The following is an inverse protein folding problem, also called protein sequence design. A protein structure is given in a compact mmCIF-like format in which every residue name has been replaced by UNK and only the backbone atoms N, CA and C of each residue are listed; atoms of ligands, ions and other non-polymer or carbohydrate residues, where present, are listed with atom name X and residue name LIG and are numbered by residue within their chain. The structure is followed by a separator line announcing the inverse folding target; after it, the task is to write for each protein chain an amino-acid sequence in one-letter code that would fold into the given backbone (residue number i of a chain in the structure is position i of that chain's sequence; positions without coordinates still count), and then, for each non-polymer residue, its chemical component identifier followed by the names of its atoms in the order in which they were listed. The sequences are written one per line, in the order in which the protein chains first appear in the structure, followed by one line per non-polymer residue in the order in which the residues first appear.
data_IF_157760729312
#
_entry.id   IF_157760729312
#
_cell.length_a   1.000
_cell.length_b   1.000
_cell.length_c   1.000
_cell.angle_alpha   90.00
_cell.angle_beta   90.00
_cell.angle_gamma   90.00
#
_symmetry.space_group_name_H-M   'P 1'
#
loop_
_entity.id
_entity.type
_entity.pdbx_description
1 polymer ?
#
# COMPACT_ATOMS: atom_id res chain seq x y z
N UNK A 1 -65.13 54.72 -3.07
CA UNK A 1 -65.37 53.41 -2.82
C UNK A 1 -64.43 52.12 -3.24
N UNK A 2 -63.79 51.61 -2.14
CA UNK A 2 -63.72 50.45 -1.31
C UNK A 2 -64.37 49.15 -2.07
N UNK A 3 -63.56 48.44 -1.96
CA UNK A 3 -64.10 47.17 -1.45
C UNK A 3 -62.96 46.00 -1.68
N UNK A 4 -62.43 45.32 -0.24
CA UNK A 4 -61.48 44.39 -0.26
C UNK A 4 -61.94 42.98 -1.44
N UNK A 5 -61.27 41.61 -1.34
CA UNK A 5 -61.33 41.21 -0.98
C UNK A 5 -59.99 40.01 -0.91
N UNK A 6 -59.37 40.20 0.00
CA UNK A 6 -58.30 38.90 0.58
C UNK A 6 -59.05 37.37 0.49
N UNK A 7 -58.45 36.53 -0.47
CA UNK A 7 -58.89 35.24 0.23
C UNK A 7 -57.36 34.30 -0.39
N UNK A 8 -57.43 33.36 0.61
CA UNK A 8 -57.88 32.15 1.45
C UNK A 8 -57.17 30.83 1.29
N UNK A 9 -55.97 31.11 2.88
CA UNK A 9 -55.26 29.75 3.07
C UNK A 9 -55.00 29.88 4.17
N UNK A 10 -55.96 29.20 4.99
CA UNK A 10 -56.02 28.97 6.12
C UNK A 10 -56.87 27.92 6.83
N UNK A 11 -56.83 26.27 6.30
CA UNK A 11 -58.01 25.65 7.18
C UNK A 11 -57.06 23.77 7.00
N UNK A 12 -55.66 23.98 8.28
CA UNK A 12 -55.94 22.56 8.32
C UNK A 12 -55.16 22.87 9.87
N UNK A 13 -56.07 22.78 10.54
CA UNK A 13 -55.38 22.40 12.15
C UNK A 13 -57.20 22.55 12.47
N UNK A 14 -57.47 21.36 12.48
CA UNK A 14 -58.85 20.55 13.70
C UNK A 14 -57.89 19.71 14.90
N UNK A 15 -58.66 20.62 16.11
CA UNK A 15 -58.97 19.85 17.64
C UNK A 15 -57.42 20.53 18.34
N UNK A 16 -57.90 21.37 19.01
CA UNK A 16 -58.09 21.73 20.36
C UNK A 16 -58.59 23.16 20.81
N UNK A 17 -60.00 23.06 20.99
CA UNK A 17 -60.04 24.09 21.74
C UNK A 17 -59.49 24.51 23.44
N UNK A 18 -59.19 25.84 23.79
CA UNK A 18 -59.47 26.54 24.96
C UNK A 18 -60.96 26.93 25.26
N UNK A 19 -61.15 26.71 25.91
CA UNK A 19 -62.77 28.19 26.60
C UNK A 19 -62.19 28.70 27.15
N UNK A 20 -62.27 30.05 26.24
CA UNK A 20 -62.24 31.60 26.84
C UNK A 20 -63.81 32.24 26.89
N UNK A 21 -63.70 32.29 28.23
CA UNK A 21 -64.56 32.95 29.04
C UNK A 21 -64.47 34.54 28.55
N UNK A 22 -65.50 34.91 28.08
CA UNK A 22 -65.92 36.23 27.44
C UNK A 22 -66.44 37.16 29.06
N UNK A 23 -65.23 37.49 29.66
CA UNK A 23 -65.47 38.16 30.96
C UNK A 23 -65.56 40.02 30.38
N UNK A 24 -67.14 40.45 30.42
CA UNK A 24 -67.43 42.04 30.24
C UNK A 24 -66.45 43.37 30.56
N UNK A 25 -65.26 43.06 30.89
CA UNK A 25 -64.51 44.15 31.30
C UNK A 25 -63.13 44.53 30.43
N UNK A 26 -62.93 43.38 29.28
CA UNK A 26 -62.26 43.57 27.98
C UNK A 26 -62.70 44.95 27.42
N UNK A 27 -63.70 45.36 27.24
CA UNK A 27 -63.87 46.31 26.49
C UNK A 27 -63.70 47.47 26.98
N UNK A 28 -63.57 47.27 27.96
CA UNK A 28 -63.19 49.17 29.08
C UNK A 28 -61.67 49.43 28.84
N UNK A 29 -60.93 47.98 28.54
CA UNK A 29 -59.39 48.90 28.39
C UNK A 29 -58.74 48.84 26.93
N UNK A 30 -59.61 48.28 25.95
CA UNK A 30 -59.55 48.40 24.73
C UNK A 30 -59.79 50.07 24.62
N UNK A 31 -60.69 50.41 25.14
CA UNK A 31 -61.48 52.28 24.60
C UNK A 31 -60.08 53.18 25.74
N UNK A 32 -59.63 52.81 26.74
CA UNK A 32 -59.10 53.36 27.54
C UNK A 32 -57.26 54.03 26.47
N UNK A 33 -57.08 52.62 26.26
CA UNK A 33 -55.95 52.45 25.36
C UNK A 33 -55.68 53.50 23.75
N UNK A 34 -56.87 53.65 23.38
CA UNK A 34 -57.12 54.25 22.21
C UNK A 34 -57.73 55.62 22.27
N UNK A 35 -57.95 56.21 23.47
CA UNK A 35 -57.68 57.53 24.33
C UNK A 35 -56.64 58.14 24.38
N UNK A 36 -55.48 57.60 24.55
CA UNK A 36 -54.25 57.75 25.70
C UNK A 36 -53.01 57.46 24.57
N UNK A 37 -52.64 57.49 23.58
CA UNK A 37 -52.15 57.60 22.47
C UNK A 37 -52.27 59.01 21.88
N UNK A 38 -51.05 59.84 22.56
CA UNK A 38 -50.47 61.14 22.28
C UNK A 38 -50.48 60.44 20.94
N UNK A 39 -51.11 60.73 19.82
CA UNK A 39 -50.63 60.42 18.45
C UNK A 39 -49.26 62.24 18.55
N UNK A 40 -47.82 61.45 19.01
CA UNK A 40 -46.59 62.35 18.69
C UNK A 40 -46.29 62.46 16.97
N UNK A 41 -46.77 63.52 16.45
CA UNK A 41 -46.11 63.55 14.92
C UNK A 41 -45.14 62.84 14.65
N UNK A 42 -45.25 62.01 13.46
CA UNK A 42 -44.04 61.05 13.03
C UNK A 42 -42.86 62.02 12.77
N UNK A 43 -42.01 61.70 13.38
CA UNK A 43 -40.39 62.66 13.44
C UNK A 43 -40.26 62.87 11.67
N UNK A 44 -40.33 63.35 10.73
CA UNK A 44 -39.65 63.42 9.38
C UNK A 44 -38.24 63.17 9.54
N UNK A 45 -37.69 62.14 9.42
CA UNK A 45 -36.18 61.37 9.22
C UNK A 45 -35.98 61.53 8.06
N UNK A 46 -34.98 62.72 7.24
CA UNK A 46 -34.30 62.50 5.94
C UNK A 46 -33.37 61.22 6.15
N UNK A 47 -33.49 60.09 5.99
CA UNK A 47 -32.84 59.01 5.64
C UNK A 47 -31.44 59.15 4.77
N UNK A 48 -30.45 58.83 4.80
CA UNK A 48 -29.45 59.33 3.56
C UNK A 48 -29.64 58.15 2.98
N UNK A 49 -29.18 57.18 1.62
CA UNK A 49 -29.47 56.12 0.83
C UNK A 49 -28.70 54.79 1.52
N UNK A 50 -27.37 55.59 2.52
CA UNK A 50 -26.63 54.35 3.10
C UNK A 50 -26.86 54.43 3.92
N UNK A 51 -27.56 55.05 4.86
CA UNK A 51 -28.12 54.39 6.31
C UNK A 51 -29.26 53.80 6.32
N UNK A 52 -30.36 53.84 4.56
CA UNK A 52 -31.04 52.94 4.73
C UNK A 52 -30.65 51.54 4.24
N UNK A 53 -29.87 51.67 3.56
CA UNK A 53 -28.94 50.39 3.16
C UNK A 53 -28.38 49.51 4.08
N UNK A 54 -27.53 50.48 5.21
CA UNK A 54 -27.35 49.52 6.48
C UNK A 54 -28.13 48.92 7.24
N UNK A 55 -29.40 49.67 7.40
CA UNK A 55 -30.12 48.55 8.59
C UNK A 55 -30.85 47.73 7.27
N UNK A 56 -31.09 47.85 6.30
CA UNK A 56 -31.46 46.77 5.56
C UNK A 56 -30.45 45.78 5.37
N UNK A 57 -28.97 45.89 5.08
CA UNK A 57 -27.80 44.60 5.76
C UNK A 57 -28.19 44.26 7.06
N UNK A 58 -28.19 44.99 8.02
CA UNK A 58 -28.52 44.52 9.50
C UNK A 58 -29.94 43.58 9.75
N UNK A 59 -31.05 43.98 9.26
CA UNK A 59 -32.29 43.29 9.00
C UNK A 59 -32.13 41.94 8.01
N UNK A 60 -31.17 41.50 7.26
CA UNK A 60 -30.59 40.93 6.64
C UNK A 60 -29.48 39.56 7.61
N UNK A 61 -28.79 39.92 8.27
CA UNK A 61 -28.14 39.04 8.78
C UNK A 61 -29.15 38.48 10.07
N UNK A 62 -30.10 39.50 10.52
CA UNK A 62 -31.07 38.37 10.99
C UNK A 62 -32.09 37.74 10.58
N UNK A 63 -31.96 37.36 9.32
CA UNK A 63 -32.90 36.79 8.60
C UNK A 63 -32.45 34.63 9.02
N UNK A 64 -33.37 33.94 9.68
CA UNK A 64 -33.07 32.86 10.17
C UNK A 64 -32.91 32.26 8.28
N UNK A 65 -31.47 31.37 8.66
CA UNK A 65 -31.08 30.56 7.35
C UNK A 65 -31.67 29.50 7.30
N UNK A 66 -32.80 29.12 6.10
CA UNK A 66 -33.36 27.88 6.24
C UNK A 66 -32.61 26.61 7.19
N UNK A 67 -33.42 25.73 7.44
CA UNK A 67 -32.41 24.49 8.36
C UNK A 67 -31.58 23.64 7.16
N UNK A 68 -30.62 23.63 7.89
CA UNK A 68 -29.50 22.62 6.66
C UNK A 68 -29.44 20.95 7.11
N UNK A 69 -28.01 21.02 6.51
CA UNK A 69 -28.17 19.24 7.37
C UNK A 69 -28.53 18.91 8.34
N UNK A 70 -28.71 19.46 9.68
CA UNK A 70 -29.38 18.57 10.85
C UNK A 70 -30.87 18.58 10.77
N UNK A 71 -31.53 19.08 9.87
CA UNK A 71 -32.98 18.39 9.60
C UNK A 71 -32.90 17.16 8.55
N UNK A 72 -32.09 16.67 8.07
CA UNK A 72 -32.13 16.00 7.09
C UNK A 72 -31.25 14.28 7.60
N UNK A 73 -32.45 13.49 7.09
CA UNK A 73 -32.66 11.78 7.66
C UNK A 73 -31.10 11.69 7.16
N UNK A 74 -30.52 10.62 8.15
CA UNK A 74 -28.81 10.58 7.68
C UNK A 74 -29.16 9.12 7.07
N UNK A 75 -29.94 8.25 7.12
CA UNK A 75 -30.30 7.20 6.26
C UNK A 75 -31.06 7.50 4.95
N UNK A 76 -30.50 8.66 4.03
CA UNK A 76 -30.63 8.75 2.41
C UNK A 76 -29.72 8.10 2.06
N UNK A 77 -30.46 7.60 0.98
CA UNK A 77 -29.06 6.17 0.08
C UNK A 77 -27.69 6.82 -0.48
N UNK A 78 -28.20 8.45 -0.46
CA UNK A 78 -26.71 9.01 -1.53
C UNK A 78 -26.28 9.35 0.07
N UNK A 79 -26.41 10.00 1.06
CA UNK A 79 -25.54 10.60 1.58
C UNK A 79 -24.33 10.08 1.82
N UNK A 80 -24.59 8.83 2.84
CA UNK A 80 -23.23 7.74 3.15
C UNK A 80 -22.12 8.11 1.98
N UNK A 81 -22.64 6.79 1.01
CA UNK A 81 -21.56 6.91 -0.42
C UNK A 81 -21.26 8.00 -1.10
N UNK A 82 -21.43 8.95 -1.55
CA UNK A 82 -20.97 10.27 -1.59
C UNK A 82 -20.09 11.27 -0.83
N UNK A 83 -20.43 11.34 0.62
CA UNK A 83 -19.82 11.72 1.57
C UNK A 83 -18.16 11.22 1.55
N UNK A 84 -18.34 9.46 1.45
CA UNK A 84 -16.95 8.97 1.21
C UNK A 84 -16.36 8.51 0.27
N UNK A 85 -16.61 9.03 -1.01
CA UNK A 85 -16.61 9.18 -2.18
C UNK A 85 -14.94 10.22 -1.65
N UNK A 86 -15.39 11.82 -1.54
CA UNK A 86 -14.78 12.61 -1.20
C UNK A 86 -13.89 12.36 -0.08
N UNK A 87 -14.08 11.16 0.85
CA UNK A 87 -13.21 11.18 2.33
C UNK A 87 -12.08 10.67 1.76
N UNK A 88 -12.66 9.36 1.17
CA UNK A 88 -11.20 9.15 0.46
C UNK A 88 -10.66 8.95 -0.75
N UNK A 89 -11.28 9.89 -1.47
CA UNK A 89 -10.54 10.22 -2.46
C UNK A 89 -9.59 11.50 -2.30
N UNK A 90 -10.06 12.25 -1.11
CA UNK A 90 -8.95 13.00 -0.30
C UNK A 90 -7.72 12.77 0.53
N UNK A 91 -8.10 11.09 1.08
CA UNK A 91 -6.78 10.51 1.33
C UNK A 91 -6.27 10.18 -0.08
N UNK A 92 -6.49 9.30 -0.61
CA UNK A 92 -5.80 8.89 -1.61
C UNK A 92 -5.03 9.55 -2.59
N UNK A 93 -5.68 10.74 -3.19
CA UNK A 93 -5.01 11.86 -3.65
C UNK A 93 -3.72 12.69 -3.36
N UNK A 94 -4.46 12.92 -1.65
CA UNK A 94 -3.74 13.73 -0.65
C UNK A 94 -2.51 13.26 -0.68
N UNK A 95 -2.49 11.74 0.33
CA UNK A 95 -1.66 11.02 0.09
C UNK A 95 -0.57 10.97 -1.17
N UNK A 96 -1.05 10.63 -1.94
CA UNK A 96 0.24 10.83 -3.27
C UNK A 96 0.60 11.93 -3.76
N UNK A 97 -0.17 13.02 -3.59
CA UNK A 97 0.35 14.22 -3.56
C UNK A 97 1.80 15.15 -2.69
N UNK A 98 1.42 14.58 -1.23
CA UNK A 98 2.09 14.78 -0.20
C UNK A 98 3.47 13.97 -0.55
N UNK A 99 3.48 12.37 -1.04
CA UNK A 99 4.47 11.52 -1.31
C UNK A 99 5.38 12.50 -2.61
N UNK A 100 4.65 12.79 -3.69
CA UNK A 100 5.45 13.20 -4.67
C UNK A 100 6.00 14.33 -4.39
N UNK A 101 5.62 15.35 -3.42
CA UNK A 101 5.76 16.67 -3.65
C UNK A 101 6.86 16.74 -2.20
N UNK A 102 6.65 15.93 -1.38
CA UNK A 102 7.78 15.13 -0.21
C UNK A 102 8.78 15.30 -1.19
N UNK A 103 9.12 14.12 -2.15
CA UNK A 103 9.88 13.24 -2.84
C UNK A 103 10.83 14.54 -4.10
N UNK A 104 9.62 15.50 -4.69
CA UNK A 104 10.63 16.59 -5.29
C UNK A 104 10.79 17.49 -4.42
N UNK A 105 10.52 17.78 -2.70
CA UNK A 105 11.14 19.04 -2.23
C UNK A 105 12.09 18.83 -1.61
N UNK A 106 12.13 17.59 -1.02
CA UNK A 106 12.51 16.84 0.74
C UNK A 106 14.38 17.11 0.13
N UNK A 107 14.82 16.85 -0.99
CA UNK A 107 16.64 17.10 -0.92
C UNK A 107 16.97 18.65 -1.11
N UNK A 108 15.81 19.41 -1.42
CA UNK A 108 16.08 20.87 -1.42
C UNK A 108 16.45 21.15 -0.51
N UNK A 109 15.69 20.70 0.89
CA UNK A 109 15.66 21.27 2.51
C UNK A 109 17.14 20.05 2.98
N UNK A 110 17.50 19.49 2.51
CA UNK A 110 18.56 18.66 2.55
C UNK A 110 18.05 17.24 3.61
N UNK A 111 16.48 17.08 3.54
CA UNK A 111 15.94 16.28 4.17
C UNK A 111 15.56 14.71 3.13
N UNK A 112 16.06 13.68 4.22
CA UNK A 112 16.07 12.39 3.32
C UNK A 112 14.56 12.19 3.35
N UNK A 113 14.66 11.89 1.75
CA UNK A 113 12.78 11.16 1.62
C UNK A 113 12.91 10.62 0.41
N UNK A 114 13.74 9.40 0.31
CA UNK A 114 13.61 7.86 0.13
C UNK A 114 12.86 6.67 0.55
N UNK A 115 12.82 5.77 -0.16
CA UNK A 115 11.68 4.76 -0.01
C UNK A 115 12.65 3.99 1.39
N UNK A 116 13.58 3.97 1.15
CA UNK A 116 14.65 3.40 2.56
C UNK A 116 14.16 4.54 3.81
N UNK A 117 14.21 5.24 4.22
CA UNK A 117 13.51 6.53 4.92
C UNK A 117 12.43 6.29 5.07
N UNK A 118 11.26 5.84 4.24
CA UNK A 118 9.90 5.42 4.47
C UNK A 118 9.37 4.00 4.87
N UNK A 119 10.39 3.29 4.26
CA UNK A 119 10.28 1.80 4.78
C UNK A 119 10.90 1.52 6.25
N UNK A 120 11.67 2.29 6.61
CA UNK A 120 12.14 2.26 8.01
C UNK A 120 10.89 3.00 8.85
N UNK A 121 10.90 4.22 8.55
CA UNK A 121 9.76 5.04 9.66
C UNK A 121 8.92 4.35 9.75
N UNK A 122 8.31 3.66 8.69
CA UNK A 122 6.76 2.65 8.65
C UNK A 122 7.37 1.18 9.51
N UNK A 123 8.40 0.70 9.44
CA UNK A 123 8.66 -0.17 9.87
C UNK A 123 9.07 -0.03 11.32
N UNK A 124 9.15 1.19 12.07
CA UNK A 124 9.42 1.35 13.26
C UNK A 124 8.01 1.56 14.16
N UNK A 125 6.82 1.25 13.24
CA UNK A 125 5.51 1.82 14.10
C UNK A 125 5.02 0.29 14.97
N UNK A 126 4.63 0.57 15.96
CA UNK A 126 3.35 -0.46 16.75
C UNK A 126 2.91 -1.12 15.84
N UNK A 127 2.23 -2.35 15.54
CA UNK A 127 1.55 -3.45 15.01
C UNK A 127 0.66 -2.84 14.70
N UNK A 128 -0.28 -2.36 16.07
CA UNK A 128 -1.45 -1.22 15.93
C UNK A 128 -1.60 -0.32 14.70
N UNK A 129 -0.21 0.64 14.49
CA UNK A 129 -0.26 1.49 13.95
C UNK A 129 -0.24 1.22 12.61
N UNK A 130 1.03 0.06 12.12
CA UNK A 130 0.69 -0.14 11.02
C UNK A 130 -0.15 -1.18 10.46
N UNK A 131 -1.35 -1.46 11.11
CA UNK A 131 -2.46 -2.12 10.59
C UNK A 131 -3.39 -0.90 10.30
N UNK A 132 -3.42 0.24 11.18
CA UNK A 132 -4.20 0.68 10.99
C UNK A 132 -3.97 2.03 9.35
N UNK A 133 -2.53 2.34 9.54
CA UNK A 133 -2.45 3.11 8.17
C UNK A 133 -2.56 1.87 7.04
N UNK A 134 -2.02 0.89 6.84
CA UNK A 134 -2.45 -0.01 5.70
C UNK A 134 -3.61 -0.17 5.57
N UNK A 135 -4.58 -0.35 6.34
CA UNK A 135 -6.16 -0.86 6.54
C UNK A 135 -6.83 0.53 5.61
N UNK A 136 -6.61 1.29 7.60
CA UNK A 136 -7.24 2.92 6.83
C UNK A 136 -6.85 3.93 6.01
N UNK A 137 -5.50 4.55 5.81
CA UNK A 137 -5.10 5.29 5.27
C UNK A 137 -4.99 4.91 3.75
N UNK A 138 -4.52 3.46 3.49
CA UNK A 138 -4.22 2.93 2.29
C UNK A 138 -5.07 1.46 1.93
N UNK A 139 -5.51 0.57 2.10
CA UNK A 139 -5.54 -0.45 1.74
C UNK A 139 -7.39 0.13 1.26
N UNK A 140 -8.25 -0.01 2.09
CA UNK A 140 -9.77 0.38 2.29
C UNK A 140 -10.05 2.11 1.45
N UNK A 141 -9.41 3.37 1.68
CA UNK A 141 -9.93 4.46 1.04
C UNK A 141 -9.27 4.00 -0.65
N UNK A 142 -8.65 3.29 -0.74
CA UNK A 142 -7.70 2.93 -2.07
C UNK A 142 -8.91 2.14 -2.58
N UNK A 143 -9.01 1.39 -1.89
CA UNK A 143 -10.46 0.09 -2.37
C UNK A 143 -11.85 0.65 -2.76
N UNK A 144 -12.77 1.43 -1.87
CA UNK A 144 -13.61 2.64 -1.73
C UNK A 144 -13.50 3.24 -3.06
N UNK A 145 -12.91 3.93 -2.95
CA UNK A 145 -12.76 5.07 -3.72
C UNK A 145 -13.07 4.35 -5.55
N UNK A 146 -12.14 3.54 -5.68
CA UNK A 146 -12.11 2.61 -7.19
C UNK A 146 -13.09 1.98 -7.21
N UNK A 147 -13.82 0.96 -6.32
CA UNK A 147 -14.66 0.60 -6.44
C UNK A 147 -15.93 1.59 -6.70
N UNK A 148 -16.30 2.30 -5.94
CA UNK A 148 -17.43 3.49 -5.97
C UNK A 148 -17.07 4.65 -7.04
N UNK A 149 -16.25 4.76 -7.64
CA UNK A 149 -15.59 5.30 -8.83
C UNK A 149 -15.98 4.65 -10.30
N UNK A 150 -16.05 3.02 -9.97
CA UNK A 150 -16.77 2.58 -11.42
C UNK A 150 -18.03 2.56 -11.41
N UNK A 151 -18.89 2.50 -9.97
CA UNK A 151 -20.31 2.68 -9.40
C UNK A 151 -20.57 3.84 -10.04
N UNK A 152 -19.77 5.07 -9.43
CA UNK A 152 -20.47 6.34 -10.52
C UNK A 152 -20.09 6.04 -11.78
N UNK A 153 -19.18 5.68 -12.93
CA UNK A 153 -19.03 5.53 -14.23
C UNK A 153 -20.53 5.03 -14.57
N UNK A 154 -20.43 3.92 -14.19
CA UNK A 154 -21.77 3.03 -14.02
C UNK A 154 -23.33 3.65 -14.10
N UNK A 155 -23.08 4.59 -13.06
CA UNK A 155 -24.13 5.55 -13.42
C UNK A 155 -23.90 6.96 -13.88
N UNK A 156 -23.37 7.44 -13.83
CA UNK A 156 -22.30 8.36 -15.82
C UNK A 156 -23.16 7.81 -17.39
N UNK A 157 -23.73 6.38 -17.12
CA UNK A 157 -24.10 5.49 -18.34
C UNK A 157 -25.24 5.21 -18.10
N UNK A 158 -26.07 6.58 -17.12
CA UNK A 158 -27.70 6.10 -16.69
C UNK A 158 -28.31 4.82 -15.75
N UNK A 159 -27.73 4.18 -15.46
CA UNK A 159 -27.83 2.52 -15.41
C UNK A 159 -27.88 2.66 -13.63
N UNK A 160 -28.99 2.02 -13.11
CA UNK A 160 -28.39 1.56 -11.63
C UNK A 160 -29.19 2.49 -10.67
N UNK A 161 -29.97 3.38 -11.31
CA UNK A 161 -30.53 4.68 -10.68
C UNK A 161 -31.71 4.64 -9.88
N UNK A 162 -32.24 3.01 -10.17
CA UNK A 162 -33.64 2.67 -8.77
C UNK A 162 -33.23 2.57 -7.62
N UNK A 163 -33.91 2.67 -6.51
CA UNK A 163 -33.63 3.30 -5.47
C UNK A 163 -33.04 1.42 -4.69
N UNK A 164 -33.76 0.18 -5.33
CA UNK A 164 -32.91 -0.97 -5.15
C UNK A 164 -32.23 -1.43 -5.42
N UNK A 165 -31.74 -0.73 -6.74
CA UNK A 165 -30.36 -1.47 -7.45
C UNK A 165 -29.42 0.05 -6.30
N UNK A 166 -29.50 1.05 -6.15
CA UNK A 166 -28.96 2.18 -5.62
C UNK A 166 -28.29 1.59 -4.04
N UNK A 167 -29.37 0.65 -3.26
CA UNK A 167 -29.26 0.23 -2.04
C UNK A 167 -27.80 -1.05 -2.49
N UNK A 168 -28.42 -1.61 -2.99
CA UNK A 168 -27.86 -3.12 -3.77
C UNK A 168 -26.31 -2.42 -3.66
N UNK A 169 -26.08 -1.93 -4.81
CA UNK A 169 -24.49 -1.30 -5.11
C UNK A 169 -23.89 -0.65 -4.21
N UNK A 170 -24.54 -0.07 -3.44
CA UNK A 170 -24.09 0.55 -1.86
C UNK A 170 -23.56 -0.23 -1.08
N UNK A 171 -24.42 -1.80 -1.35
CA UNK A 171 -23.59 -2.33 0.17
C UNK A 171 -22.95 -3.24 -0.58
N UNK A 172 -22.73 -3.51 -1.91
CA UNK A 172 -21.71 -4.32 -2.87
C UNK A 172 -19.82 -3.68 -2.26
N UNK A 173 -20.79 -2.19 -2.56
CA UNK A 173 -19.59 -1.12 -2.74
C UNK A 173 -18.64 -1.48 -1.58
N UNK A 174 -19.33 -1.13 -0.24
CA UNK A 174 -18.49 -1.64 0.92
C UNK A 174 -18.13 -2.69 1.57
N UNK A 175 -18.78 -3.67 0.93
CA UNK A 175 -18.66 -4.94 1.37
C UNK A 175 -16.99 -5.42 0.07
N UNK A 176 -17.05 -4.86 -1.05
CA UNK A 176 -16.01 -5.40 -1.74
C UNK A 176 -15.00 -4.46 -1.20
N UNK A 177 -15.21 -3.42 -0.89
CA UNK A 177 -13.86 -2.00 -0.40
C UNK A 177 -13.25 -3.00 0.47
N UNK A 178 -13.85 -2.98 2.07
CA UNK A 178 -13.53 -3.74 3.09
C UNK A 178 -12.12 -5.17 2.95
N UNK A 179 -13.39 -6.24 1.80
CA UNK A 179 -12.43 -7.33 1.61
C UNK A 179 -11.14 -6.96 0.43
N UNK A 180 -11.36 -5.94 0.07
CA UNK A 180 -10.11 -5.51 -1.25
C UNK A 180 -9.24 -4.72 -0.48
N UNK A 181 -9.27 -3.84 0.89
CA UNK A 181 -8.98 -3.63 1.57
C UNK A 181 -7.59 -4.78 2.40
N UNK A 182 -8.43 -6.20 2.40
CA UNK A 182 -7.95 -6.90 3.45
C UNK A 182 -7.33 -7.99 2.53
N UNK A 183 -7.45 -8.05 1.66
CA UNK A 183 -7.21 -9.82 0.44
C UNK A 183 -6.58 -8.63 -0.81
N UNK A 184 -5.57 -8.95 -1.12
CA UNK A 184 -5.31 -8.03 -1.96
C UNK A 184 -3.87 -9.02 -2.80
N UNK A 185 -3.19 -8.92 -3.99
CA UNK A 185 -2.00 -9.39 -4.78
C UNK A 185 -1.83 -8.48 -5.43
N UNK A 186 -0.66 -7.81 -5.22
CA UNK A 186 0.16 -7.11 -6.30
C UNK A 186 1.96 -7.60 -6.94
N UNK A 187 1.52 -7.02 -7.75
CA UNK A 187 2.94 -7.97 -8.85
C UNK A 187 3.43 -6.61 -9.57
N UNK A 188 5.12 -6.91 -9.22
CA UNK A 188 5.70 -5.42 -10.16
C UNK A 188 6.27 -6.50 -11.49
N UNK A 189 6.13 -6.10 -12.16
CA UNK A 189 6.45 -6.75 -13.65
C UNK A 189 7.51 -5.86 -14.55
N UNK A 190 8.93 -6.14 -14.75
CA UNK A 190 9.52 -5.51 -16.00
C UNK A 190 10.23 -6.84 -16.32
N UNK A 191 9.64 -6.35 -17.73
CA UNK A 191 9.84 -7.21 -18.56
C UNK A 191 11.09 -7.10 -20.02
N UNK A 192 11.65 -5.82 -19.39
CA UNK A 192 12.70 -5.19 -19.77
C UNK A 192 13.84 -5.38 -19.69
N UNK A 193 13.66 -5.77 -18.21
CA UNK A 193 15.24 -6.05 -17.55
C UNK A 193 15.26 -7.72 -17.47
N UNK A 194 16.81 -7.93 -16.84
CA UNK A 194 17.34 -9.32 -16.97
C UNK A 194 18.67 -9.29 -16.91
N UNK A 195 19.26 -10.18 -16.68
CA UNK A 195 18.93 -11.53 -16.36
C UNK A 195 18.88 -12.20 -15.16
N UNK A 196 18.93 -10.71 -14.23
CA UNK A 196 18.52 -10.48 -12.27
C UNK A 196 16.57 -11.14 -12.78
N UNK A 197 16.21 -11.10 -11.58
CA UNK A 197 14.99 -11.25 -11.09
C UNK A 197 14.28 -9.81 -12.01
N UNK A 198 13.12 -10.31 -12.55
CA UNK A 198 12.57 -9.81 -13.04
C UNK A 198 11.27 -8.96 -12.91
N UNK A 199 10.55 -9.79 -11.85
CA UNK A 199 9.40 -9.89 -10.80
C UNK A 199 9.38 -10.02 -9.95
N UNK A 200 8.34 -9.51 -9.10
CA UNK A 200 7.75 -9.78 -7.57
C UNK A 200 6.88 -9.55 -7.44
N UNK A 201 6.42 -10.62 -6.08
CA UNK A 201 5.35 -10.68 -6.52
C UNK A 201 4.56 -10.68 -4.46
N UNK A 202 3.40 -10.00 -4.27
CA UNK A 202 3.33 -9.76 -3.01
C UNK A 202 1.57 -10.45 -2.89
N UNK A 203 1.32 -11.61 -2.07
CA UNK A 203 0.10 -11.89 -1.77
C UNK A 203 -0.40 -11.91 -0.33
N UNK A 204 -1.31 -11.38 0.22
CA UNK A 204 -1.77 -11.27 1.59
C UNK A 204 -1.95 -12.97 1.73
N UNK A 205 -1.82 -13.81 0.79
CA UNK A 205 -1.86 -15.35 1.30
C UNK A 205 -0.81 -15.88 1.52
N UNK A 206 0.49 -15.31 1.27
CA UNK A 206 1.66 -15.37 1.55
C UNK A 206 1.77 -15.57 3.32
N UNK A 207 0.74 -14.97 4.05
CA UNK A 207 0.97 -15.08 5.56
C UNK A 207 0.63 -16.03 6.02
N UNK A 208 1.33 -16.47 7.44
CA UNK A 208 1.05 -17.76 8.39
C UNK A 208 -0.65 -18.11 8.40
N UNK A 209 -1.03 -16.95 9.14
CA UNK A 209 -2.53 -16.67 9.53
C UNK A 209 -3.40 -17.47 8.84
N UNK A 210 -3.13 -16.83 7.39
CA UNK A 210 -4.10 -17.13 6.54
C UNK A 210 -3.83 -18.89 5.27
N UNK A 211 -2.88 -19.19 5.05
CA UNK A 211 -2.64 -20.66 5.16
C UNK A 211 -3.45 -21.88 5.48
N UNK A 212 -3.93 -21.35 6.64
CA UNK A 212 -4.97 -22.63 7.17
C UNK A 212 -5.75 -22.47 7.01
N UNK A 213 -6.69 -21.48 6.16
CA UNK A 213 -8.08 -21.07 6.05
C UNK A 213 -8.76 -21.07 4.51
N UNK A 214 -9.02 -22.57 4.22
CA UNK A 214 -10.55 -22.34 3.30
C UNK A 214 -10.78 -21.41 2.16
N UNK A 215 -9.87 -20.99 2.06
CA UNK A 215 -10.77 -19.88 0.91
C UNK A 215 -9.77 -19.64 -0.23
N UNK A 216 -8.92 -20.44 -1.17
CA UNK A 216 -8.09 -19.81 -1.95
C UNK A 216 -8.58 -19.39 -3.02
N UNK A 217 -9.98 -19.38 -3.61
CA UNK A 217 -10.88 -18.94 -4.85
C UNK A 217 -10.70 -17.55 -5.45
N UNK A 218 -10.39 -16.78 -4.17
CA UNK A 218 -10.47 -14.93 -4.55
C UNK A 218 -8.51 -14.40 -4.95
N UNK A 219 -7.53 -15.39 -4.28
CA UNK A 219 -6.32 -15.28 -4.72
C UNK A 219 -6.14 -16.27 -5.68
N UNK A 220 -6.66 -17.36 -6.27
CA UNK A 220 -6.80 -17.85 -7.95
C UNK A 220 -7.10 -16.97 -8.82
N UNK A 221 -8.06 -16.04 -8.59
CA UNK A 221 -8.67 -15.04 -9.08
C UNK A 221 -8.14 -14.16 -9.95
N UNK A 222 -7.55 -13.66 -8.51
CA UNK A 222 -6.36 -12.27 -8.34
C UNK A 222 -5.15 -12.89 -8.78
N UNK A 223 -4.76 -14.06 -9.16
CA UNK A 223 -3.50 -14.82 -9.65
C UNK A 223 -4.11 -14.74 -11.57
N UNK A 224 -4.36 -15.31 -11.29
CA UNK A 224 -5.27 -15.64 -12.65
C UNK A 224 -5.08 -14.33 -13.93
N UNK A 225 -5.83 -13.02 -13.34
CA UNK A 225 -5.80 -11.92 -13.74
C UNK A 225 -4.41 -11.05 -14.16
N UNK A 226 -3.80 -11.30 -12.65
CA UNK A 226 -2.61 -10.76 -13.16
C UNK A 226 -1.26 -11.19 -13.92
N UNK A 227 -1.61 -12.86 -14.20
CA UNK A 227 -0.42 -13.40 -15.18
C UNK A 227 -1.27 -12.90 -16.72
N UNK A 228 -2.90 -12.63 -17.06
CA UNK A 228 -3.10 -12.09 -17.82
C UNK A 228 -2.61 -10.60 -18.58
N UNK A 229 -2.67 -9.91 -17.47
CA UNK A 229 -2.12 -8.67 -17.71
C UNK A 229 -0.32 -8.43 -17.95
N UNK A 230 0.26 -9.31 -17.23
CA UNK A 230 1.62 -9.69 -17.36
C UNK A 230 1.48 -9.93 -18.82
N UNK A 231 0.85 -11.14 -19.53
CA UNK A 231 0.89 -11.34 -20.90
C UNK A 231 0.81 -9.70 -21.80
N UNK A 232 -0.05 -9.24 -21.04
CA UNK A 232 -0.88 -8.22 -22.56
C UNK A 232 0.44 -6.89 -22.24
N UNK A 233 1.36 -6.43 -21.03
CA UNK A 233 2.00 -5.56 -21.19
C UNK A 233 3.65 -6.54 -21.63
N UNK A 234 3.88 -7.96 -21.81
CA UNK A 234 5.12 -8.25 -22.71
C UNK A 234 4.76 -8.21 -24.07
N UNK A 235 3.57 -8.08 -24.59
CA UNK A 235 2.73 -8.33 -25.49
C UNK A 235 2.96 -6.97 -26.21
N UNK A 236 2.85 -5.71 -25.12
CA UNK A 236 2.84 -4.18 -25.58
C UNK A 236 4.03 -4.11 -25.78
N UNK A 237 5.02 -4.67 -24.97
CA UNK A 237 6.26 -4.57 -24.92
C UNK A 237 7.14 -4.40 -26.34
N UNK A 238 6.68 -5.75 -27.05
CA UNK A 238 6.68 -5.95 -28.17
C UNK A 238 8.37 -6.13 -28.97
N UNK A 239 8.97 -6.53 -27.77
CA UNK A 239 10.40 -6.95 -27.74
C UNK A 239 10.85 -8.52 -27.58
N UNK A 240 12.26 -9.13 -27.99
CA UNK A 240 12.27 -10.10 -27.15
C UNK A 240 12.87 -10.27 -25.78
N UNK A 241 12.15 -11.22 -25.00
CA UNK A 241 12.62 -11.11 -23.65
C UNK A 241 13.82 -12.11 -23.41
N UNK A 242 14.65 -11.86 -22.07
CA UNK A 242 16.05 -12.29 -21.50
C UNK A 242 15.63 -13.74 -21.62
N UNK A 243 14.45 -14.02 -21.06
CA UNK A 243 14.02 -15.27 -21.25
C UNK A 243 12.47 -16.33 -21.96
N UNK A 244 13.57 -15.87 -23.49
CA UNK A 244 11.73 -16.05 -24.39
C UNK A 244 11.17 -15.82 -24.11
N UNK A 245 9.86 -16.50 -23.81
CA UNK A 245 8.26 -16.01 -23.78
C UNK A 245 8.08 -16.27 -22.27
N UNK A 246 8.97 -16.36 -21.73
CA UNK A 246 9.04 -15.68 -19.89
C UNK A 246 9.77 -14.73 -19.64
N UNK A 247 9.05 -14.40 -18.18
CA UNK A 247 9.97 -13.47 -17.04
C UNK A 247 10.65 -14.42 -16.00
N UNK A 248 11.54 -13.94 -15.23
CA UNK A 248 12.11 -14.62 -14.25
C UNK A 248 11.19 -13.90 -12.79
N UNK A 249 10.47 -14.56 -12.38
CA UNK A 249 9.76 -14.27 -10.58
C UNK A 249 10.41 -14.89 -9.54
N UNK A 250 11.36 -14.09 -8.67
CA UNK A 250 12.26 -14.07 -7.96
C UNK A 250 11.32 -14.13 -6.26
N UNK A 251 12.10 -14.53 -5.44
CA UNK A 251 11.52 -14.57 -4.19
C UNK A 251 10.33 -15.20 -3.85
N UNK A 252 9.34 -15.86 -4.46
CA UNK A 252 8.28 -16.25 -4.86
C UNK A 252 7.87 -17.19 -3.86
N UNK A 253 6.90 -16.89 -2.74
CA UNK A 253 6.59 -17.74 -1.38
C UNK A 253 5.72 -18.87 -2.31
N UNK A 254 6.18 -19.92 -1.30
CA UNK A 254 5.76 -21.47 -1.51
C UNK A 254 3.64 -21.37 -1.50
N UNK A 255 3.35 -20.89 -1.07
CA UNK A 255 1.86 -20.94 -1.05
C UNK A 255 0.99 -20.42 -2.27
N UNK A 256 2.10 -18.92 -2.39
CA UNK A 256 1.77 -18.13 -3.85
C UNK A 256 2.08 -18.95 -4.44
N UNK A 257 3.18 -19.89 -5.14
CA UNK A 257 3.49 -20.35 -5.72
C UNK A 257 2.41 -21.67 -6.44
N UNK A 258 2.21 -22.63 -5.60
CA UNK A 258 1.30 -23.50 -5.66
C UNK A 258 0.12 -23.06 -6.64
N UNK A 259 -0.56 -21.65 -5.82
CA UNK A 259 -1.88 -21.49 -6.51
C UNK A 259 -1.36 -20.86 -8.09
N UNK A 260 0.02 -20.59 -8.09
CA UNK A 260 0.14 -19.85 -9.70
C UNK A 260 0.51 -21.55 -10.47
N UNK A 261 0.95 -22.25 -9.82
CA UNK A 261 1.18 -23.31 -10.94
C UNK A 261 -0.42 -23.78 -11.49
N UNK A 262 -1.45 -23.76 -10.92
CA UNK A 262 -2.81 -23.48 -11.18
C UNK A 262 -3.29 -22.70 -12.92
N UNK A 263 -2.39 -21.99 -13.26
CA UNK A 263 -2.31 -21.41 -14.32
C UNK A 263 -2.12 -22.04 -15.45
N UNK A 264 -1.09 -22.79 -15.34
CA UNK A 264 -0.42 -23.66 -16.30
C UNK A 264 0.91 -22.93 -16.87
N UNK A 265 1.26 -21.49 -16.64
CA UNK A 265 2.02 -20.46 -17.02
C UNK A 265 3.13 -20.51 -16.23
N UNK A 266 3.24 -21.29 -15.11
CA UNK A 266 4.69 -20.93 -14.09
C UNK A 266 5.44 -22.89 -14.59
N UNK A 267 7.13 -22.47 -14.53
CA UNK A 267 8.03 -23.54 -14.70
C UNK A 267 8.41 -23.48 -13.74
N UNK A 268 9.09 -24.29 -12.96
CA UNK A 268 10.21 -24.49 -11.99
C UNK A 268 11.19 -24.54 -12.72
N UNK A 269 12.41 -24.30 -11.95
CA UNK A 269 13.47 -23.71 -11.63
C UNK A 269 14.13 -24.70 -11.59
N UNK A 270 15.35 -25.32 -11.87
CA UNK A 270 16.66 -26.50 -11.62
C UNK A 270 16.91 -26.43 -10.32
N UNK A 271 16.88 -25.09 -10.18
CA UNK A 271 17.31 -24.74 -8.70
C UNK A 271 16.60 -24.61 -7.51
N UNK A 272 15.50 -24.96 -7.56
CA UNK A 272 14.53 -25.65 -7.02
C UNK A 272 14.00 -24.47 -6.18
N UNK A 273 13.65 -24.82 -4.39
CA UNK A 273 13.11 -24.14 -3.24
C UNK A 273 14.60 -24.02 -2.38
N UNK A 274 13.92 -22.40 -1.90
CA UNK A 274 15.26 -21.92 -0.84
C UNK A 274 14.20 -21.62 0.58
N UNK A 275 15.01 -21.90 1.80
CA UNK A 275 14.76 -21.39 2.80
C UNK A 275 14.70 -19.82 2.99
N UNK A 276 14.13 -18.98 3.27
CA UNK A 276 14.43 -17.76 3.45
C UNK A 276 14.92 -17.27 4.97
N UNK A 277 16.35 -17.24 4.96
CA UNK A 277 16.81 -16.94 6.74
C UNK A 277 16.52 -15.74 6.90
N UNK A 278 16.42 -15.38 7.95
CA UNK A 278 16.12 -13.85 8.71
C UNK A 278 17.34 -13.67 9.89
N UNK A 279 17.88 -12.87 9.76
CA UNK A 279 18.96 -12.37 11.22
C UNK A 279 18.53 -11.18 11.64
N UNK A 280 18.64 -10.90 12.92
CA UNK A 280 18.58 -9.55 13.42
C UNK A 280 19.43 -8.92 13.51
N UNK A 281 19.36 -7.67 13.76
CA UNK A 281 20.61 -6.71 12.96
C UNK A 281 21.49 -7.32 14.23
N UNK A 282 20.77 -6.71 15.56
CA UNK A 282 21.19 -6.74 16.94
C UNK A 282 21.89 -7.51 17.37
N UNK A 283 21.50 -8.65 17.02
CA UNK A 283 21.95 -10.42 17.10
C UNK A 283 23.19 -10.81 16.55
N UNK A 284 23.44 -10.04 14.83
CA UNK A 284 24.82 -10.53 14.41
C UNK A 284 25.90 -10.38 15.37
N UNK A 285 26.51 -11.49 15.31
CA UNK A 285 27.67 -11.51 15.89
C UNK A 285 28.78 -10.89 15.90
N UNK A 286 29.20 -10.11 17.44
CA UNK A 286 29.93 -8.92 17.42
C UNK A 286 31.77 -9.55 17.22
N UNK A 287 32.07 -10.60 17.62
CA UNK A 287 33.59 -10.94 18.00
C UNK A 287 33.62 -11.14 16.53
N UNK A 288 34.75 -10.32 16.21
CA UNK A 288 35.72 -10.63 15.05
C UNK A 288 37.11 -11.12 15.42
N UNK A 289 37.27 -12.35 14.55
CA UNK A 289 37.81 -13.33 14.61
C UNK A 289 39.47 -12.03 13.87
N UNK A 290 40.06 -12.04 14.79
CA UNK A 290 41.55 -11.07 13.91
C UNK A 290 41.85 -11.93 12.83
N UNK A 291 42.48 -11.47 12.11
CA UNK A 291 42.60 -11.94 10.63
C UNK A 291 43.99 -12.47 10.93
N UNK A 292 44.15 -13.94 10.66
CA UNK A 292 45.42 -14.74 10.71
C UNK A 292 46.55 -13.83 10.05
N UNK A 293 47.91 -13.84 10.85
CA UNK A 293 48.95 -13.14 9.73
C UNK A 293 48.97 -13.27 8.28
N UNK A 294 49.65 -12.53 7.49
CA UNK A 294 49.16 -12.76 5.84
C UNK A 294 48.14 -12.77 5.39
N UNK A 295 47.06 -12.30 6.26
CA UNK A 295 45.15 -11.93 5.63
C UNK A 295 45.28 -10.03 5.75
N UNK A 296 44.53 -10.04 4.66
CA UNK A 296 43.92 -8.75 4.97
C UNK A 296 42.18 -8.89 4.30
N UNK A 297 41.86 -7.50 4.54
CA UNK A 297 40.59 -7.10 4.28
C UNK A 297 40.80 -6.52 2.78
N UNK A 298 39.41 -6.83 1.94
CA UNK A 298 39.29 -5.70 0.76
C UNK A 298 38.16 -6.12 -0.28
N UNK A 299 37.66 -5.42 -0.85
CA UNK A 299 36.69 -5.59 -1.87
C UNK A 299 37.05 -6.48 -2.96
N UNK A 300 35.65 -6.90 -3.98
CA UNK A 300 36.04 -7.63 -4.85
C UNK A 300 36.24 -6.36 -6.20
N UNK A 301 37.59 -6.94 -6.82
CA UNK A 301 38.03 -6.73 -7.97
C UNK A 301 37.22 -7.21 -9.20
N UNK A 302 37.45 -6.52 -10.52
CA UNK A 302 36.68 -7.62 -11.55
C UNK A 302 37.19 -9.40 -11.75
N UNK A 303 38.71 -9.31 -11.39
CA UNK A 303 38.87 -10.42 -11.79
C UNK A 303 38.84 -11.77 -10.62
N UNK A 304 38.66 -10.94 -9.31
CA UNK A 304 37.69 -11.87 -7.95
C UNK A 304 36.24 -12.25 -8.61
N UNK A 305 35.96 -11.06 -9.40
CA UNK A 305 34.44 -11.56 -9.48
C UNK A 305 34.19 -12.81 -10.81
N UNK A 306 35.68 -12.93 -11.72
CA UNK A 306 35.41 -14.74 -12.07
C UNK A 306 36.00 -15.52 -11.32
N UNK A 307 36.73 -15.13 -10.12
CA UNK A 307 36.86 -16.30 -9.91
C UNK A 307 35.20 -16.66 -9.11
N UNK A 308 34.87 -15.87 -8.15
CA UNK A 308 33.42 -15.96 -7.26
C UNK A 308 32.34 -16.52 -8.50
N UNK A 309 32.54 -16.40 -9.93
CA UNK A 309 31.08 -17.02 -10.93
C UNK A 309 31.92 -18.28 -11.15
N UNK A 310 33.38 -18.93 -11.40
CA UNK A 310 33.84 -20.27 -11.40
C UNK A 310 33.89 -20.95 -10.08
N UNK A 311 33.00 -20.49 -8.86
CA UNK A 311 32.72 -21.44 -7.62
C UNK A 311 31.38 -21.15 -7.18
N UNK A 312 30.12 -20.93 -8.05
CA UNK A 312 29.11 -21.22 -7.89
C UNK A 312 28.17 -21.81 -9.34
N UNK A 313 27.13 -22.60 -8.77
CA UNK A 313 26.14 -22.99 -9.89
C UNK A 313 25.03 -22.25 -10.36
N UNK A 314 25.00 -20.93 -10.06
CA UNK A 314 23.85 -20.01 -9.59
C UNK A 314 24.50 -19.01 -10.82
N UNK A 315 23.80 -18.90 -12.31
CA UNK A 315 24.15 -18.05 -12.71
C UNK A 315 23.88 -16.47 -13.09
N UNK A 316 25.46 -15.90 -12.67
CA UNK A 316 25.72 -14.82 -12.59
C UNK A 316 27.00 -14.12 -13.78
N UNK A 317 26.76 -12.82 -13.82
CA UNK A 317 27.45 -11.94 -14.56
C UNK A 317 28.62 -11.29 -13.61
N UNK A 318 29.87 -10.85 -14.22
CA UNK A 318 30.75 -9.97 -13.72
C UNK A 318 30.16 -8.60 -13.42
N UNK A 319 29.65 -8.06 -14.60
CA UNK A 319 29.24 -6.94 -14.41
C UNK A 319 27.89 -6.89 -13.30
N UNK A 320 26.78 -7.71 -12.83
CA UNK A 320 26.25 -7.74 -11.79
C UNK A 320 26.89 -7.91 -10.80
N UNK A 321 28.09 -8.46 -10.14
CA UNK A 321 28.70 -8.70 -9.16
C UNK A 321 29.00 -7.26 -8.77
N UNK A 322 29.57 -6.90 -9.70
CA UNK A 322 30.98 -5.24 -9.90
C UNK A 322 29.62 -4.42 -8.98
N UNK A 323 28.40 -4.68 -8.97
CA UNK A 323 27.63 -3.66 -8.70
C UNK A 323 27.31 -3.80 -7.60
N UNK A 324 27.34 -4.71 -6.95
CA UNK A 324 26.71 -5.08 -5.27
C UNK A 324 27.73 -4.96 -4.52
N UNK A 325 27.21 -4.33 -3.01
CA UNK A 325 28.79 -4.61 -1.99
C UNK A 325 29.04 -5.84 -1.80
N UNK A 326 30.35 -5.99 -1.55
CA UNK A 326 31.10 -6.97 -1.25
C UNK A 326 32.13 -7.02 -0.12
N UNK A 327 32.90 -8.30 0.55
CA UNK A 327 33.71 -7.65 1.20
C UNK A 327 34.37 -9.39 0.99
N UNK A 328 35.82 -8.95 1.20
CA UNK A 328 36.52 -10.33 0.74
C UNK A 328 37.85 -10.12 1.92
N UNK A 329 38.51 -11.02 2.09
CA UNK A 329 39.76 -11.97 2.49
C UNK A 329 40.72 -11.98 2.07
N UNK A 330 41.38 -11.76 1.83
CA UNK A 330 42.64 -12.16 0.73
C UNK A 330 44.23 -12.28 1.12
N UNK A 331 44.55 -13.12 0.56
CA UNK A 331 46.47 -13.11 0.96
C UNK A 331 46.85 -11.94 0.65
N UNK A 332 48.10 -11.92 1.18
CA UNK A 332 49.23 -10.62 0.99
C UNK A 332 49.11 -10.20 -0.44
N UNK A 333 49.58 -11.19 -1.30
CA UNK A 333 49.72 -11.35 -2.91
C UNK A 333 48.81 -10.98 -3.55
N UNK A 334 47.22 -11.13 -2.61
CA UNK A 334 45.62 -10.40 -3.27
C UNK A 334 44.89 -11.92 -4.14
N UNK A 335 45.28 -12.75 -3.25
CA UNK A 335 44.55 -13.87 -3.81
C UNK A 335 43.31 -14.27 -2.98
N UNK A 336 41.99 -14.31 -3.30
CA UNK A 336 41.16 -14.17 -2.37
C UNK A 336 40.66 -15.79 -1.78
N UNK A 337 40.75 -15.50 -0.83
CA UNK A 337 40.07 -17.00 0.64
C UNK A 337 38.98 -16.78 0.81
N UNK A 338 38.14 -16.35 1.05
CA UNK A 338 36.90 -16.07 1.73
C UNK A 338 36.11 -14.77 0.92
N UNK A 339 34.92 -14.66 0.46
CA UNK A 339 34.01 -13.71 0.18
C UNK A 339 32.64 -13.95 0.20
N UNK A 340 31.99 -11.93 0.56
CA UNK A 340 30.63 -13.02 0.06
C UNK A 340 30.09 -11.51 -0.45
N UNK A 341 28.77 -11.33 -0.65
CA UNK A 341 28.10 -10.13 -1.49
C UNK A 341 27.02 -9.82 -0.81
N UNK A 342 26.45 -8.79 -0.88
CA UNK A 342 24.72 -8.74 -0.46
C UNK A 342 24.56 -8.22 -1.76
N UNK A 343 23.23 -8.86 -2.23
CA UNK A 343 22.47 -8.97 -3.51
C UNK A 343 21.27 -7.18 -3.61
N UNK A 344 21.12 -6.95 -4.69
CA UNK A 344 20.06 -5.80 -4.82
C UNK A 344 18.74 -5.99 -3.67
N UNK A 345 18.95 -6.93 -3.23
CA UNK A 345 17.11 -6.85 -1.91
C UNK A 345 18.10 -6.81 -0.74
N UNK A 346 20.07 -6.77 -0.48
CA UNK A 346 20.13 -6.88 0.79
C UNK A 346 20.84 -8.37 1.44
N UNK A 347 20.40 -9.08 1.02
CA UNK A 347 20.32 -10.29 0.92
C UNK A 347 21.80 -10.78 0.81
N UNK A 348 22.44 -11.79 1.78
CA UNK A 348 23.61 -12.23 1.90
C UNK A 348 23.57 -13.72 0.77
N UNK A 349 24.31 -13.56 -0.33
CA UNK A 349 24.12 -14.25 -1.47
C UNK A 349 25.95 -14.25 -1.86
N UNK A 350 26.08 -15.87 -2.98
CA UNK A 350 27.84 -16.11 -3.05
C UNK A 350 28.86 -16.10 -1.45
N UNK A 351 28.52 -16.42 -0.76
CA UNK A 351 28.89 -16.56 0.71
C UNK A 351 30.22 -18.17 0.66
N UNK A 352 31.43 -17.73 0.55
CA UNK A 352 32.12 -18.95 0.02
C UNK A 352 33.71 -18.77 1.24
N UNK A 353 34.25 -19.84 1.11
CA UNK A 353 35.47 -19.85 1.45
C UNK A 353 36.36 -21.31 1.17
N UNK A 354 37.76 -21.22 0.54
CA UNK A 354 38.06 -21.45 -0.26
C UNK A 354 38.77 -23.41 0.94
N UNK A 355 38.79 -24.39 0.74
CA UNK A 355 38.44 -25.57 1.29
C UNK A 355 40.08 -25.50 2.71
N UNK A 356 40.90 -24.84 2.07
CA UNK A 356 41.97 -25.21 2.88
C UNK A 356 42.01 -24.41 3.77
N UNK A 357 41.26 -23.27 3.92
CA UNK A 357 40.82 -22.12 4.88
C UNK A 357 39.33 -21.98 5.71
N UNK A 358 38.57 -23.03 5.25
CA UNK A 358 37.27 -23.58 5.76
C UNK A 358 37.82 -24.00 7.44
N UNK A 359 36.97 -23.90 8.46
CA UNK A 359 36.31 -24.05 9.70
C UNK A 359 37.57 -23.20 10.45
N UNK A 360 37.82 -22.17 10.55
CA UNK A 360 38.22 -21.57 11.09
C UNK A 360 37.80 -20.12 11.29
N UNK A 361 36.25 -19.98 11.31
CA UNK A 361 35.65 -19.21 11.57
C UNK A 361 35.84 -17.63 10.47
N UNK A 362 36.19 -17.71 9.54
CA UNK A 362 36.58 -16.61 8.30
C UNK A 362 35.39 -16.31 7.90
N UNK A 363 34.61 -17.21 6.89
CA UNK A 363 33.54 -16.68 6.45
C UNK A 363 32.44 -16.25 7.52
N UNK A 364 32.44 -16.71 8.97
CA UNK A 364 31.49 -16.23 9.98
C UNK A 364 31.94 -15.04 10.34
N UNK A 365 33.07 -14.72 10.30
CA UNK A 365 33.79 -13.02 10.42
C UNK A 365 33.52 -12.12 9.63
N UNK A 366 33.55 -12.60 8.27
CA UNK A 366 33.28 -11.95 7.14
C UNK A 366 31.70 -11.62 6.91
N UNK A 367 31.25 -12.48 7.01
CA UNK A 367 29.59 -12.39 6.77
C UNK A 367 29.01 -11.52 7.69
N UNK A 368 29.60 -11.51 9.12
CA UNK A 368 28.60 -10.69 10.11
C UNK A 368 29.67 -9.22 9.79
N UNK A 369 30.93 -9.23 9.68
CA UNK A 369 31.19 -7.61 9.28
C UNK A 369 30.55 -7.40 7.69
N UNK A 370 30.60 -8.09 7.32
CA UNK A 370 29.67 -7.16 5.64
C UNK A 370 28.27 -6.62 5.95
N UNK A 371 27.05 -7.69 6.88
CA UNK A 371 26.10 -7.11 7.27
C UNK A 371 26.54 -6.03 8.42
N UNK A 372 27.08 -5.44 9.56
CA UNK A 372 26.99 -4.26 10.20
C UNK A 372 27.52 -3.18 9.18
N UNK A 373 28.05 -3.30 8.40
CA UNK A 373 28.96 -2.50 7.61
C UNK A 373 27.86 -1.93 6.35
N UNK A 374 27.36 -2.84 5.61
CA UNK A 374 26.43 -2.57 4.14
C UNK A 374 25.15 -2.96 4.45
N UNK A 375 24.42 -3.41 5.34
CA UNK A 375 23.03 -3.91 5.50
C UNK A 375 21.98 -2.35 5.42
N UNK A 376 22.80 -1.51 6.51
CA UNK A 376 22.12 -0.75 6.81
C UNK A 376 21.96 0.72 5.38
N UNK A 377 22.30 0.10 4.25
CA UNK A 377 22.26 0.85 3.50
C UNK A 377 21.32 0.36 1.83
N UNK A 378 20.88 -0.70 2.43
CA UNK A 378 19.46 -1.19 2.00
C UNK A 378 18.33 -0.92 2.89
N UNK A 379 18.24 -1.28 4.40
CA UNK A 379 17.24 -1.64 4.67
C UNK A 379 17.28 -0.97 6.64
N UNK A 380 16.77 0.09 7.24
CA UNK A 380 17.14 0.18 8.67
C UNK A 380 15.47 -0.26 9.68
N UNK A 381 15.22 -1.54 9.30
CA UNK A 381 14.22 -2.25 9.66
C UNK A 381 14.96 -3.31 10.48
N UNK A 382 15.82 -3.28 11.31
CA UNK A 382 16.73 -4.22 11.91
C UNK A 382 16.85 -5.72 11.57
N UNK A 383 16.62 -6.39 10.24
CA UNK A 383 16.90 -7.35 9.35
C UNK A 383 17.83 -7.57 8.84
N UNK A 384 18.27 -8.53 8.41
CA UNK A 384 18.90 -9.42 7.61
C UNK A 384 18.58 -10.43 6.89
N UNK A 385 18.87 -10.73 5.57
CA UNK A 385 18.29 -11.93 5.01
C UNK A 385 19.42 -12.40 4.35
N UNK A 386 19.17 -14.08 3.84
CA UNK A 386 19.77 -14.90 3.19
C UNK A 386 18.97 -15.81 2.44
N UNK A 387 18.93 -16.52 1.06
CA UNK A 387 18.31 -17.45 0.88
C UNK A 387 19.27 -18.37 0.53
N UNK A 388 18.64 -19.73 1.22
CA UNK A 388 19.81 -21.00 1.37
C UNK A 388 19.01 -22.32 0.73
N UNK A 389 19.57 -23.16 0.15
CA UNK A 389 19.20 -24.34 -0.70
C UNK A 389 18.84 -25.18 0.08
N UNK A 390 17.71 -25.74 1.12
CA UNK A 390 17.07 -27.00 1.76
C UNK A 390 18.64 -27.76 2.39
N UNK A 391 19.22 -28.42 0.91
CA UNK A 391 20.48 -29.35 0.94
C UNK A 391 21.93 -28.98 0.86
N UNK A 392 21.89 -27.81 1.20
CA UNK A 392 23.31 -26.67 1.56
C UNK A 392 23.41 -26.78 3.13
N UNK A 393 23.99 -27.95 4.06
CA UNK A 393 24.13 -28.20 4.91
C UNK A 393 24.81 -26.94 5.63
N UNK A 394 25.96 -26.64 4.99
CA UNK A 394 26.99 -25.79 5.41
C UNK A 394 26.54 -24.07 5.28
N UNK A 395 26.11 -23.97 4.41
CA UNK A 395 25.14 -22.44 4.13
C UNK A 395 24.44 -22.49 5.20
N UNK A 396 23.30 -23.87 5.73
CA UNK A 396 22.38 -23.54 7.00
C UNK A 396 23.67 -23.38 8.32
N UNK A 397 24.44 -23.83 8.46
CA UNK A 397 25.24 -24.11 9.51
C UNK A 397 25.59 -22.74 9.67
N UNK A 398 26.05 -22.35 8.61
CA UNK A 398 27.14 -20.79 8.38
C UNK A 398 25.74 -19.64 8.80
N UNK A 399 24.48 -20.40 8.47
CA UNK A 399 23.12 -19.10 8.45
C UNK A 399 23.09 -18.75 10.31
N UNK A 400 22.73 -20.28 10.74
CA UNK A 400 22.81 -20.29 12.06
C UNK A 400 23.65 -19.93 13.21
N UNK A 401 25.13 -19.84 12.77
CA UNK A 401 26.10 -19.52 13.49
C UNK A 401 26.26 -18.24 13.70
N UNK A 402 25.35 -17.54 12.90
CA UNK A 402 25.03 -15.53 12.79
C UNK A 402 23.76 -15.53 13.22
N UNK A 403 23.08 -16.35 14.51
CA UNK A 403 21.77 -16.29 14.83
C UNK A 403 20.97 -16.22 14.00
N UNK A 404 20.63 -16.69 12.82
CA UNK A 404 19.71 -16.51 11.84
C UNK A 404 18.82 -17.68 11.74
N UNK A 405 17.80 -17.92 11.96
CA UNK A 405 16.72 -19.05 11.35
C UNK A 405 16.12 -18.46 10.11
N UNK A 406 15.56 -19.72 9.76
CA UNK A 406 14.80 -20.04 8.33
C UNK A 406 13.17 -19.93 8.95
N UNK A 407 12.46 -18.79 8.54
CA UNK A 407 10.93 -18.52 8.34
C UNK A 407 9.77 -18.92 7.41
N UNK A 408 10.60 -18.81 6.19
CA UNK A 408 9.43 -19.18 4.94
C UNK A 408 10.37 -19.73 3.38
N UNK A 409 9.96 -20.68 3.05
CA UNK A 409 10.10 -21.26 1.81
C UNK A 409 9.88 -20.36 0.50
N UNK A 410 10.50 -20.05 -0.53
CA UNK A 410 11.04 -19.13 -1.34
C UNK A 410 11.09 -20.04 -2.76
N UNK A 411 11.06 -19.53 -3.80
CA UNK A 411 11.07 -20.02 -5.26
C UNK A 411 11.72 -19.41 -6.28
N UNK A 412 12.70 -19.30 -7.07
CA UNK A 412 12.36 -18.57 -8.78
C UNK A 412 11.86 -19.39 -9.50
N UNK A 413 11.54 -18.80 -10.38
CA UNK A 413 10.41 -19.57 -11.08
C UNK A 413 10.31 -19.00 -12.69
N UNK A 414 10.15 -19.34 -13.66
CA UNK A 414 9.74 -19.12 -15.34
C UNK A 414 8.17 -18.64 -15.01
N UNK A 415 7.73 -17.12 -15.42
CA UNK A 415 6.48 -17.07 -15.27
C UNK A 415 6.51 -16.70 -17.27
N UNK A 416 5.74 -18.08 -18.13
CA UNK A 416 5.56 -17.72 -19.34
C UNK A 416 4.85 -16.41 -19.70
N UNK A 417 4.59 -15.18 -20.35
CA UNK A 417 4.08 -14.24 -20.48
C UNK A 417 3.84 -14.21 -22.27
N UNK A 418 4.69 -15.21 -22.89
CA UNK A 418 4.46 -15.34 -24.20
C UNK A 418 2.80 -16.21 -24.79
N UNK A 419 2.61 -16.03 -25.81
CA UNK A 419 1.60 -16.62 -26.51
C UNK A 419 1.43 -17.74 -26.67
N UNK A 420 2.22 -18.83 -26.74
CA UNK A 420 1.94 -20.32 -25.80
C UNK A 420 2.14 -20.04 -24.49
N UNK A 421 1.63 -21.40 -24.30
CA UNK A 421 1.71 -21.88 -22.97
C UNK A 421 2.57 -23.56 -22.96
N UNK A 422 3.45 -23.48 -22.34
CA UNK A 422 4.39 -25.00 -22.15
C UNK A 422 3.20 -25.38 -22.02
N UNK A 423 3.55 -26.74 -23.00
CA UNK A 423 2.87 -28.16 -22.72
C UNK A 423 3.75 -28.46 -21.74
N UNK A 424 2.59 -29.01 -20.67
CA UNK A 424 3.07 -29.85 -19.31
C UNK A 424 2.92 -30.78 -19.64
N UNK A 425 3.71 -31.71 -20.04
CA UNK A 425 4.40 -33.15 -20.13
C UNK A 425 3.94 -33.39 -18.83
N UNK A 426 2.80 -33.93 -18.31
CA UNK A 426 2.16 -35.03 -17.18
C UNK A 426 3.30 -35.94 -17.13
N UNK A 427 4.52 -36.05 -16.86
CA UNK A 427 5.70 -37.39 -16.77
C UNK A 427 5.29 -37.18 -15.47
N UNK A 428 4.42 -38.58 -15.12
CA UNK A 428 4.47 -39.34 -13.92
C UNK A 428 6.12 -39.77 -13.31
N UNK A 429 6.66 -39.67 -12.66
CA UNK A 429 7.18 -40.42 -11.14
C UNK A 429 7.27 -40.00 -9.75
#
# INVERSE_FOLDING_TARGET
MSFQRVGLVAMRATSSCPSVNFTRNTAKITFTRLLSQKSQAPTITNLKPEEGHQILVKQRLNRPVTPNLGIYKIGQVWFSASAWTRITGLIVGGTAYLMLGTHAVAPYLGLGFDSVALVSAFGALPFVAKAAIKFGLLGFPFSYHFINGIRHLVFDLGIGYKKAQFKKSEVATWTLSVIGGLKFTAMYVDVGGGPDTQVWIYSTYEHPDQATTKGTTVYEEQLDRIVQESIKIAKDYGRELVYGDAVLLGTLHDSVRELLYKTGRVEPRETGAYDKWLFKYEDIPKDEVKLPEGMKWGTATEDDCRIVISRTDIPRTVQVLRRMPSLMIKLEDGTPVSWAFLGFDGSLISLHCEEPYRRRGLAKTLAAKLFREKSLDFADDGWCCADVAPENGGSRGMCKSLNGKPYWRISWVLLHVGEKVPIQNNGTA
#
